data_IF_858500072812
#
_entry.id   IF_858500072812
#
_cell.length_a   1.000
_cell.length_b   1.000
_cell.length_c   1.000
_cell.angle_alpha   90.00
_cell.angle_beta   90.00
_cell.angle_gamma   90.00
#
_symmetry.space_group_name_H-M   'P 1'
#
loop_
_entity.id
_entity.type
_entity.pdbx_description
1 polymer ?
#
# COMPACT_ATOMS: atom_id res chain seq x y z
N UNK A 1 -3.27 -6.81 19.65
CA UNK A 1 -4.11 -6.57 18.20
C UNK A 1 -3.26 -5.36 17.14
N UNK A 2 -2.68 -5.78 16.03
CA UNK A 2 -2.84 -4.98 15.12
C UNK A 2 -4.04 -5.06 13.43
N UNK A 3 -4.04 -4.06 13.26
CA UNK A 3 -5.00 -3.86 11.61
C UNK A 3 -4.27 -3.07 10.18
N UNK A 4 -4.00 -3.98 10.06
CA UNK A 4 -2.99 -3.41 8.32
C UNK A 4 -4.37 -2.82 7.26
N UNK A 5 -4.23 -1.84 7.17
CA UNK A 5 -4.55 -0.94 6.12
C UNK A 5 -3.66 -0.80 4.79
N UNK A 6 -4.41 -1.38 3.82
CA UNK A 6 -3.51 -1.44 2.17
C UNK A 6 -4.67 -0.76 1.26
N UNK A 7 -3.64 -0.62 0.06
CA UNK A 7 -4.22 0.18 -1.13
C UNK A 7 -3.13 -0.48 -2.27
N UNK A 8 -3.61 -0.67 -3.11
CA UNK A 8 -2.70 -0.71 -4.51
C UNK A 8 -2.71 0.22 -5.93
N UNK A 9 -1.67 0.73 -6.09
CA UNK A 9 -1.14 1.58 -7.35
C UNK A 9 -0.95 1.11 -8.68
N UNK A 10 -2.00 1.15 -9.75
CA UNK A 10 -0.84 0.98 -11.07
C UNK A 10 -1.59 0.13 -11.87
N UNK A 11 -2.60 -0.44 -10.99
CA UNK A 11 -3.37 -1.49 -11.44
C UNK A 11 -4.58 -1.46 -12.93
N UNK A 12 -4.59 -2.18 -13.49
CA UNK A 12 -5.36 -2.43 -14.75
C UNK A 12 -5.15 -1.15 -16.01
N UNK A 13 -3.34 -0.34 -15.65
CA UNK A 13 -3.41 0.66 -16.53
C UNK A 13 -2.11 0.22 -17.15
N UNK A 14 -1.72 -0.95 -17.24
CA UNK A 14 -0.71 -1.74 -18.12
C UNK A 14 0.82 -0.75 -18.97
N UNK A 15 -0.51 0.38 -20.02
CA UNK A 15 0.03 1.30 -20.70
C UNK A 15 0.80 2.18 -20.55
N UNK A 16 0.35 2.89 -19.09
CA UNK A 16 1.11 3.65 -18.41
C UNK A 16 1.79 3.68 -16.80
N UNK A 17 1.18 2.38 -16.54
CA UNK A 17 2.22 2.10 -14.76
C UNK A 17 3.19 0.78 -15.22
N UNK A 18 4.41 1.27 -15.49
CA UNK A 18 5.60 0.07 -15.39
C UNK A 18 5.15 -1.10 -13.89
N UNK A 19 4.77 -0.43 -12.83
CA UNK A 19 4.95 -1.40 -11.52
C UNK A 19 3.55 -1.08 -10.95
N UNK A 20 3.48 -2.17 -10.46
CA UNK A 20 1.76 -2.57 -9.54
C UNK A 20 2.96 -2.84 -7.99
N UNK A 21 2.14 -2.22 -7.40
CA UNK A 21 2.52 -1.41 -5.88
C UNK A 21 1.56 -1.75 -5.31
N UNK A 22 1.41 -3.01 -4.35
CA UNK A 22 0.64 -2.96 -2.87
C UNK A 22 1.01 -2.48 -1.91
N UNK A 23 0.79 -1.48 -1.24
CA UNK A 23 1.39 -0.95 0.39
C UNK A 23 0.78 -0.71 1.04
N UNK A 24 0.36 -0.47 2.34
CA UNK A 24 -0.22 -0.23 3.76
C UNK A 24 0.64 -0.02 4.86
N UNK A 25 -0.51 0.49 6.02
CA UNK A 25 0.46 0.53 7.23
C UNK A 25 -0.02 -0.61 8.29
N UNK A 26 0.85 -0.60 9.55
CA UNK A 26 0.41 -1.58 10.23
C UNK A 26 0.24 -0.83 12.06
N UNK A 27 -1.29 -0.94 11.72
CA UNK A 27 -1.83 0.00 13.04
C UNK A 27 -1.96 -0.83 14.05
N UNK A 28 -1.23 -0.43 15.20
CA UNK A 28 -1.61 -0.50 16.75
C UNK A 28 -3.36 -0.68 16.88
N UNK A 29 -4.45 -1.50 16.95
CA UNK A 29 -5.39 -1.20 16.99
C UNK A 29 -5.68 -0.07 18.41
N UNK A 30 -5.24 -0.53 19.42
CA UNK A 30 -5.47 0.46 20.76
C UNK A 30 -4.96 1.57 21.06
N UNK A 31 -3.75 1.24 20.29
CA UNK A 31 -2.64 2.81 21.27
C UNK A 31 -2.50 3.38 19.68
N UNK A 32 -2.38 3.61 18.35
CA UNK A 32 -2.64 4.32 17.31
C UNK A 32 -3.46 4.49 16.55
N UNK A 33 -4.66 3.84 16.38
CA UNK A 33 -6.13 4.31 15.55
C UNK A 33 -6.44 5.70 15.89
N UNK A 34 -6.94 5.67 17.16
CA UNK A 34 -7.78 7.38 17.43
C UNK A 34 -6.51 8.30 17.70
N UNK A 35 -5.27 8.23 17.94
CA UNK A 35 -4.27 9.42 17.32
C UNK A 35 -4.14 9.63 16.57
N UNK A 36 -3.97 8.40 15.54
CA UNK A 36 -4.13 8.63 14.09
C UNK A 36 -5.46 9.57 13.26
N UNK A 37 -6.05 8.97 13.69
CA UNK A 37 -7.83 9.35 13.28
C UNK A 37 -7.76 10.98 13.44
N UNK A 38 -7.08 11.23 14.90
CA UNK A 38 -7.61 12.75 15.17
C UNK A 38 -6.77 13.61 14.67
N UNK A 39 -5.41 12.53 14.29
CA UNK A 39 -4.56 13.95 13.28
C UNK A 39 -4.93 13.97 12.13
N UNK A 40 -5.37 13.38 11.64
CA UNK A 40 -5.99 13.22 9.81
C UNK A 40 -7.50 14.27 9.88
N UNK A 41 -8.32 14.46 11.26
CA UNK A 41 -9.20 15.54 10.89
C UNK A 41 -8.28 16.90 11.45
N UNK A 42 -7.16 17.17 12.04
CA UNK A 42 -6.60 18.36 12.20
C UNK A 42 -5.72 18.71 10.99
N UNK A 43 -5.31 17.86 10.17
CA UNK A 43 -4.83 18.11 9.19
C UNK A 43 -5.77 18.92 7.89
N UNK A 44 -7.41 17.90 8.19
CA UNK A 44 -8.35 18.57 7.27
C UNK A 44 -8.73 19.72 7.78
N UNK A 45 -8.82 19.96 9.11
CA UNK A 45 -9.23 21.21 9.62
C UNK A 45 -7.93 22.35 8.88
N UNK A 46 -6.95 22.20 9.36
CA UNK A 46 -5.78 22.71 8.91
C UNK A 46 -5.65 22.86 7.72
N UNK A 47 -5.73 22.58 6.49
CA UNK A 47 -5.61 22.82 4.92
C UNK A 47 -6.88 22.87 3.88
N UNK A 48 -8.10 22.63 4.62
CA UNK A 48 -9.28 22.41 3.81
C UNK A 48 -9.90 23.34 4.31
N UNK A 49 -11.01 24.32 3.51
CA UNK A 49 -11.66 25.27 3.84
C UNK A 49 -12.89 24.41 4.92
N UNK A 50 -13.40 25.55 5.68
CA UNK A 50 -14.83 25.01 6.06
C UNK A 50 -15.41 24.07 5.54
N UNK A 51 -16.11 24.92 4.21
CA UNK A 51 -17.43 24.62 3.60
C UNK A 51 -17.12 22.86 2.81
N UNK A 52 -15.61 22.88 2.64
CA UNK A 52 -15.80 21.77 1.99
C UNK A 52 -15.17 20.29 2.96
N UNK A 53 -15.07 20.19 4.20
CA UNK A 53 -14.72 19.43 5.12
C UNK A 53 -15.20 18.12 5.49
N UNK A 54 -16.69 18.67 5.58
CA UNK A 54 -17.75 17.57 5.60
C UNK A 54 -17.38 16.35 4.88
N UNK A 55 -16.92 15.00 5.20
CA UNK A 55 -16.84 13.35 4.49
C UNK A 55 -15.57 14.37 3.31
N UNK A 56 -14.65 15.13 3.77
CA UNK A 56 -13.67 14.94 3.11
C UNK A 56 -12.40 14.10 2.88
N UNK A 57 -11.95 13.29 2.04
CA UNK A 57 -10.85 12.53 1.76
C UNK A 57 -10.03 12.90 0.74
N UNK A 58 -8.54 12.68 1.83
CA UNK A 58 -7.29 12.70 1.03
C UNK A 58 -7.05 11.42 0.38
N UNK A 59 -6.24 12.34 -1.18
CA UNK A 59 -6.41 11.02 -2.41
C UNK A 59 -5.30 12.27 -2.72
N UNK A 60 -3.93 10.78 -2.57
CA UNK A 60 -2.44 11.32 -3.15
C UNK A 60 -2.29 11.98 -4.51
N UNK A 61 -2.79 10.69 -5.05
CA UNK A 61 -3.09 11.20 -6.58
C UNK A 61 -3.82 12.75 -7.10
N UNK A 62 -4.56 13.05 -6.67
CA UNK A 62 -5.43 14.34 -6.87
C UNK A 62 -4.55 15.50 -6.64
N UNK A 63 -3.96 14.90 -4.92
CA UNK A 63 -2.81 16.39 -4.46
C UNK A 63 -1.84 16.09 -5.55
N UNK A 64 -1.02 15.46 -5.80
CA UNK A 64 -0.01 15.01 -7.10
C UNK A 64 -0.21 16.17 -8.59
N UNK A 65 -1.23 15.62 -8.99
CA UNK A 65 -1.70 15.64 -10.25
C UNK A 65 -2.46 17.32 -10.47
N UNK A 66 -3.43 17.68 -9.23
CA UNK A 66 -4.81 18.66 -9.11
C UNK A 66 -5.79 17.97 -10.07
N UNK A 67 -6.18 17.39 -9.09
CA UNK A 67 -7.62 16.49 -9.08
C UNK A 67 -8.84 17.24 -8.78
N UNK A 68 -9.93 17.35 -9.17
CA UNK A 68 -11.58 17.03 -8.91
C UNK A 68 -11.49 18.53 -7.60
N UNK A 69 -10.57 18.19 -6.52
CA UNK A 69 -10.68 18.92 -5.26
C UNK A 69 -9.57 20.13 -5.23
N UNK A 70 -8.58 19.37 -5.86
CA UNK A 70 -7.09 20.29 -5.68
C UNK A 70 -6.98 20.37 -7.19
N UNK A 71 -7.76 21.55 -8.01
CA UNK A 71 -7.73 22.61 -9.09
C UNK A 71 -6.76 23.29 -8.99
N UNK A 72 -5.65 23.06 -9.87
CA UNK A 72 -4.12 23.89 -10.43
C UNK A 72 -4.56 25.23 -10.11
N UNK A 73 -5.14 26.02 -10.17
CA UNK A 73 -5.63 27.23 -9.90
C UNK A 73 -5.69 27.84 -8.37
N UNK A 74 -6.64 27.08 -7.53
CA UNK A 74 -6.58 27.69 -6.27
C UNK A 74 -6.04 26.81 -5.26
N UNK A 75 -5.30 25.66 -5.72
CA UNK A 75 -4.43 24.44 -5.23
C UNK A 75 -2.95 25.16 -5.98
N UNK A 76 -1.76 25.72 -6.09
CA UNK A 76 -0.68 25.74 -6.79
C UNK A 76 0.09 24.05 -6.50
N UNK A 77 1.10 23.69 -7.04
CA UNK A 77 1.46 22.39 -6.58
C UNK A 77 2.25 22.54 -5.32
N UNK A 78 2.99 23.73 -4.69
CA UNK A 78 3.68 23.79 -3.58
C UNK A 78 2.81 23.12 -2.24
N UNK A 79 1.40 24.21 -2.09
CA UNK A 79 0.43 23.79 -1.59
C UNK A 79 0.26 22.07 -1.58
N UNK A 80 -0.19 21.67 -2.37
CA UNK A 80 -0.42 20.47 -2.48
C UNK A 80 0.82 19.82 -2.23
N UNK A 81 2.31 19.78 -2.33
CA UNK A 81 3.33 18.59 -1.96
C UNK A 81 3.14 18.98 -0.40
N UNK A 82 3.09 20.58 0.41
CA UNK A 82 3.39 20.72 1.59
C UNK A 82 1.93 19.40 2.20
N UNK A 83 0.63 19.73 1.86
CA UNK A 83 -0.31 18.35 2.46
C UNK A 83 0.09 16.89 2.20
N UNK A 84 1.00 16.60 0.70
CA UNK A 84 1.27 15.23 0.73
C UNK A 84 2.35 14.68 2.14
N UNK A 85 3.14 16.29 2.07
CA UNK A 85 4.58 15.91 2.87
C UNK A 85 3.97 15.76 4.62
N UNK A 86 3.02 16.36 4.78
CA UNK A 86 2.50 16.23 6.47
C UNK A 86 1.47 15.04 6.49
N UNK A 87 1.11 14.80 5.48
CA UNK A 87 0.13 13.00 5.17
C UNK A 87 1.47 11.98 5.33
N UNK A 88 2.86 12.12 4.45
CA UNK A 88 3.79 11.38 4.25
C UNK A 88 4.33 11.17 5.74
N UNK A 89 4.72 12.09 6.61
CA UNK A 89 5.04 12.38 7.92
C UNK A 89 4.71 11.15 8.72
N UNK A 90 3.18 11.07 8.78
CA UNK A 90 2.20 10.19 10.00
C UNK A 90 2.67 9.41 10.12
N UNK A 91 3.39 8.27 9.22
CA UNK A 91 4.27 6.51 9.62
C UNK A 91 4.87 7.40 10.52
N UNK A 92 6.03 7.73 10.60
CA UNK A 92 7.35 8.31 11.63
C UNK A 92 6.75 9.02 12.77
N UNK A 93 5.65 9.78 12.95
CA UNK A 93 5.01 10.63 13.74
C UNK A 93 4.29 10.00 14.95
N UNK A 94 3.95 8.20 14.22
CA UNK A 94 3.16 7.72 15.35
C UNK A 94 3.58 6.32 15.53
N UNK A 95 4.76 6.19 14.74
CA UNK A 95 5.56 5.01 14.73
C UNK A 95 4.86 3.52 14.01
N UNK A 96 4.84 4.05 13.21
CA UNK A 96 3.33 3.30 12.01
C UNK A 96 4.33 2.38 11.15
N UNK A 97 4.51 0.95 11.05
CA UNK A 97 5.35 0.37 10.49
C UNK A 97 4.68 0.52 8.97
N UNK A 98 5.73 0.72 7.69
CA UNK A 98 5.09 0.58 6.41
C UNK A 98 5.59 -0.52 5.59
N UNK A 99 4.72 -1.62 5.24
CA UNK A 99 5.06 -2.53 4.54
C UNK A 99 4.47 -1.95 3.35
N UNK A 100 5.14 -2.84 1.94
CA UNK A 100 4.87 -2.77 0.70
C UNK A 100 5.54 -4.04 -0.24
N UNK A 101 4.26 -4.65 -1.43
CA UNK A 101 4.86 -5.50 -2.51
C UNK A 101 4.89 -4.69 -3.37
N UNK A 102 5.89 -4.78 -4.46
CA UNK A 102 5.85 -4.42 -5.88
C UNK A 102 6.40 -5.45 -6.78
N UNK A 103 6.13 -5.69 -8.19
CA UNK A 103 6.37 -5.84 -9.05
C UNK A 103 6.59 -5.34 -10.52
N UNK A 104 7.59 -5.01 -11.12
CA UNK A 104 7.38 -4.45 -12.45
C UNK A 104 7.01 -5.58 -13.82
N UNK A 105 6.18 -4.85 -14.59
CA UNK A 105 5.11 -5.58 -15.30
C UNK A 105 6.39 -6.43 -16.69
N UNK A 106 7.50 -5.53 -17.06
CA UNK A 106 8.14 -6.47 -17.58
C UNK A 106 8.64 -7.63 -17.41
N UNK A 107 9.12 -8.12 -16.21
CA UNK A 107 9.71 -9.10 -15.17
C UNK A 107 8.35 -10.09 -15.59
N UNK A 108 7.05 -9.72 -14.96
CA UNK A 108 6.37 -10.68 -15.01
C UNK A 108 5.79 -11.18 -16.19
N UNK A 109 6.11 -10.58 -17.43
CA UNK A 109 5.90 -11.52 -18.79
C UNK A 109 6.58 -12.29 -18.69
N UNK A 110 7.59 -12.63 -18.49
CA UNK A 110 8.73 -13.80 -18.54
C UNK A 110 7.82 -14.88 -17.85
N UNK A 111 7.15 -15.04 -16.84
CA UNK A 111 6.24 -16.18 -16.68
C UNK A 111 4.78 -16.09 -16.78
N UNK A 112 4.28 -15.57 -17.68
CA UNK A 112 3.10 -15.26 -17.99
C UNK A 112 2.89 -15.01 -19.29
N UNK A 113 2.67 -16.73 -20.00
CA UNK A 113 2.21 -16.71 -21.34
C UNK A 113 1.07 -16.07 -21.90
N UNK A 114 1.08 -14.85 -22.32
CA UNK A 114 0.48 -13.84 -22.55
C UNK A 114 -1.06 -14.62 -23.82
N UNK A 115 -0.37 -15.61 -24.81
CA UNK A 115 -1.56 -16.52 -25.40
C UNK A 115 -2.24 -17.52 -24.40
N UNK A 116 -2.24 -17.62 -23.46
CA UNK A 116 -3.09 -18.41 -22.67
C UNK A 116 -4.11 -17.40 -21.50
N UNK A 117 -3.74 -16.31 -21.19
CA UNK A 117 -4.50 -15.25 -20.45
C UNK A 117 -4.96 -14.37 -20.99
N UNK A 118 -6.35 -13.68 -20.96
CA UNK A 118 -6.60 -12.86 -21.08
C UNK A 118 -6.21 -10.79 -20.31
N UNK A 119 -5.79 -10.14 -20.82
CA UNK A 119 -5.00 -8.89 -20.47
C UNK A 119 -5.84 -9.07 -18.66
N UNK A 120 -6.84 -9.12 -18.41
CA UNK A 120 -7.46 -9.01 -17.10
C UNK A 120 -6.97 -9.99 -16.07
N UNK A 121 -7.19 -11.19 -16.63
CA UNK A 121 -6.02 -12.70 -16.04
C UNK A 121 -4.42 -12.22 -15.46
N UNK A 122 -4.46 -11.91 -16.78
CA UNK A 122 -2.59 -11.15 -16.36
C UNK A 122 -2.76 -10.19 -15.43
N UNK A 123 -3.35 -9.47 -15.00
CA UNK A 123 -3.61 -8.15 -14.22
C UNK A 123 -4.04 -8.66 -12.40
N UNK A 124 -4.64 -9.70 -12.52
CA UNK A 124 -5.04 -9.98 -11.79
C UNK A 124 -3.84 -11.33 -11.04
N UNK A 125 -3.13 -11.68 -11.59
CA UNK A 125 -2.25 -12.69 -11.93
C UNK A 125 -0.91 -11.92 -10.88
N UNK A 126 -0.55 -10.58 -11.75
CA UNK A 126 0.28 -9.91 -11.42
C UNK A 126 -0.17 -9.18 -9.78
N UNK A 127 -1.64 -8.97 -9.70
CA UNK A 127 -1.95 -8.11 -8.02
C UNK A 127 -1.78 -9.34 -7.44
N UNK A 128 -2.06 -10.63 -7.63
CA UNK A 128 -1.85 -12.26 -6.44
C UNK A 128 -0.41 -11.75 -5.80
N UNK A 129 0.57 -11.93 -7.23
CA UNK A 129 2.24 -11.99 -6.95
C UNK A 129 2.77 -10.72 -5.95
N UNK A 130 1.99 -9.78 -6.41
CA UNK A 130 2.09 -8.57 -5.71
C UNK A 130 1.41 -8.29 -4.36
N UNK A 131 0.47 -8.88 -4.05
CA UNK A 131 -0.30 -9.02 -2.38
C UNK A 131 0.65 -10.52 -1.79
N UNK A 132 1.32 -11.56 -2.44
CA UNK A 132 2.16 -12.59 -1.55
C UNK A 132 3.31 -11.73 -0.88
N UNK A 133 4.04 -10.73 -1.98
CA UNK A 133 5.05 -9.73 -1.43
C UNK A 133 4.68 -9.04 -0.67
N UNK A 134 3.72 -8.31 -0.51
CA UNK A 134 3.08 -7.28 0.80
C UNK A 134 2.41 -8.38 2.09
N UNK A 135 1.95 -9.77 1.63
CA UNK A 135 1.98 -9.82 2.87
C UNK A 135 3.01 -11.11 3.75
N UNK A 136 3.85 -11.58 2.87
CA UNK A 136 5.14 -12.22 3.14
C UNK A 136 6.10 -10.61 3.99
N UNK A 137 6.17 -9.31 3.82
CA UNK A 137 6.59 -8.56 4.32
C UNK A 137 5.58 -7.99 5.58
N UNK A 138 4.30 -8.28 5.82
CA UNK A 138 3.53 -8.23 7.01
C UNK A 138 3.83 -9.30 7.85
N UNK A 139 3.67 -10.80 7.63
CA UNK A 139 3.99 -11.62 8.61
C UNK A 139 5.84 -11.50 8.49
N UNK A 140 6.96 -11.24 8.32
CA UNK A 140 7.88 -11.15 8.71
C UNK A 140 7.96 -10.15 9.97
N UNK A 141 7.31 -8.66 9.73
CA UNK A 141 7.35 -7.83 11.05
C UNK A 141 6.48 -8.43 11.67
N UNK A 142 5.05 -9.10 12.05
CA UNK A 142 4.68 -9.73 12.90
C UNK A 142 5.32 -10.50 13.62
N UNK A 143 6.05 -11.51 12.99
CA UNK A 143 7.15 -12.95 13.31
C UNK A 143 8.05 -12.09 14.78
N UNK A 144 8.73 -11.38 13.93
CA UNK A 144 10.23 -10.77 14.23
C UNK A 144 9.81 -9.36 15.35
N UNK A 145 8.95 -8.58 15.22
CA UNK A 145 8.52 -7.37 15.74
C UNK A 145 7.20 -7.56 16.77
N UNK A 146 6.39 -7.84 16.43
CA UNK A 146 5.06 -7.95 17.15
C UNK A 146 4.57 -9.69 17.38
N UNK A 147 5.17 -10.28 17.82
CA UNK A 147 5.49 -12.08 17.73
C UNK A 147 4.35 -12.62 18.57
N UNK A 148 3.80 -11.40 19.98
CA UNK A 148 2.27 -11.99 20.47
C UNK A 148 1.30 -11.64 19.74
N UNK A 149 1.30 -10.89 18.82
CA UNK A 149 -0.43 -10.19 18.25
C UNK A 149 -0.57 -10.74 17.17
N UNK A 150 -1.63 -10.64 16.85
CA UNK A 150 -2.34 -10.75 15.34
C UNK A 150 -2.40 -9.79 14.32
N UNK A 151 -2.44 -9.48 13.10
CA UNK A 151 -2.79 -8.96 12.63
C UNK A 151 -4.07 -9.25 11.21
N UNK A 152 -5.06 -8.12 10.92
CA UNK A 152 -5.82 -8.26 10.24
C UNK A 152 -5.77 -7.30 9.26
N UNK A 153 -5.88 -7.76 7.27
CA UNK A 153 -5.98 -6.95 6.24
C UNK A 153 -7.31 -6.36 5.79
N UNK A 154 -6.95 -4.70 6.11
CA UNK A 154 -8.33 -4.01 5.95
C UNK A 154 -7.92 -3.33 4.39
N UNK A 155 -8.41 -3.63 3.36
CA UNK A 155 -8.11 -3.28 1.92
C UNK A 155 -9.26 -2.08 1.17
N UNK A 156 -8.70 -1.22 0.65
CA UNK A 156 -9.45 -0.20 0.18
C UNK A 156 -10.45 -1.78 -0.88
N UNK A 157 -11.87 -0.68 -0.65
CA UNK A 157 -13.05 -1.05 -1.67
C UNK A 157 -12.92 -1.02 -3.36
N UNK A 158 -12.39 -2.37 -3.45
CA UNK A 158 -12.24 -2.45 -5.17
C UNK A 158 -12.55 -3.99 -5.20
N UNK A 159 -13.96 -3.93 -5.72
CA UNK A 159 -14.71 -4.94 -6.64
C UNK A 159 -13.93 -6.20 -6.85
N UNK A 160 -13.02 -5.49 -8.14
CA UNK A 160 -12.21 -5.85 -9.23
C UNK A 160 -11.45 -7.13 -8.36
N UNK A 161 -10.67 -6.44 -7.31
CA UNK A 161 -9.59 -7.72 -6.44
C UNK A 161 -10.16 -8.83 -5.53
N UNK A 162 -11.26 -8.18 -4.91
CA UNK A 162 -12.26 -8.73 -3.49
C UNK A 162 -11.82 -11.06 -3.74
N UNK A 163 -11.80 -10.99 -5.08
CA UNK A 163 -12.13 -12.46 -4.84
C UNK A 163 -10.88 -13.07 -5.28
N UNK A 164 -9.75 -12.20 -5.87
CA UNK A 164 -8.49 -12.57 -5.51
C UNK A 164 -7.53 -12.75 -4.95
N UNK A 165 -7.77 -12.05 -4.00
CA UNK A 165 -6.92 -11.50 -2.37
C UNK A 165 -7.41 -12.28 -1.54
N UNK A 166 -8.82 -12.61 -1.69
CA UNK A 166 -9.23 -13.75 -0.65
C UNK A 166 -9.09 -15.23 -1.24
N UNK A 167 -8.67 -15.54 -2.45
CA UNK A 167 -8.46 -16.56 -2.81
C UNK A 167 -6.75 -16.83 -2.74
N UNK A 168 -5.95 -15.82 -2.87
CA UNK A 168 -4.95 -16.07 -2.34
C UNK A 168 -4.26 -15.95 -0.72
N UNK A 169 -5.26 -15.20 0.12
CA UNK A 169 -5.07 -15.18 1.19
C UNK A 169 -5.49 -17.12 1.79
N UNK A 170 -6.55 -17.57 1.24
CA UNK A 170 -6.47 -18.96 1.74
C UNK A 170 -5.48 -19.66 1.53
N UNK A 171 -4.86 -19.87 0.23
CA UNK A 171 -3.44 -20.55 -0.21
C UNK A 171 -2.42 -20.65 0.39
N UNK A 172 -2.37 -18.75 0.97
CA UNK A 172 -1.18 -18.28 1.52
C UNK A 172 -0.74 -18.97 3.26
N UNK A 173 -2.45 -19.68 3.88
CA UNK A 173 -2.71 -20.03 5.14
C UNK A 173 -2.66 -21.98 4.76
N UNK A 174 -2.39 -22.46 3.51
CA UNK A 174 -2.68 -23.59 3.64
C UNK A 174 -0.41 -23.87 3.63
N UNK A 175 -0.34 -24.95 4.78
CA UNK A 175 1.00 -25.60 4.51
C UNK A 175 1.44 -26.58 3.37
N UNK A 176 0.15 -27.28 2.82
CA UNK A 176 0.62 -27.70 1.62
C UNK A 176 0.35 -27.52 0.25
N UNK A 177 -0.34 -26.19 0.36
CA UNK A 177 -0.36 -25.57 -0.83
C UNK A 177 1.22 -24.65 -1.24
N UNK A 178 1.80 -24.23 0.17
CA UNK A 178 2.61 -23.43 0.73
C UNK A 178 3.95 -24.25 0.06
N UNK A 179 4.17 -25.59 0.51
CA UNK A 179 5.10 -26.15 -0.04
C UNK A 179 5.35 -26.62 -0.85
N UNK A 180 4.23 -26.72 -2.00
CA UNK A 180 3.88 -27.53 -3.83
C UNK A 180 4.38 -26.30 -4.46
N UNK A 181 3.50 -24.90 -4.26
CA UNK A 181 4.04 -24.14 -5.03
C UNK A 181 4.44 -22.74 -4.78
N UNK A 182 5.04 -22.39 -3.10
CA UNK A 182 5.82 -21.36 -2.96
C UNK A 182 6.89 -21.68 -1.94
N UNK A 183 7.52 -22.63 -2.33
CA UNK A 183 8.32 -23.50 -1.07
C UNK A 183 9.98 -22.04 -1.12
N UNK A 184 10.11 -20.97 -1.94
CA UNK A 184 11.23 -19.74 -1.55
C UNK A 184 10.66 -18.26 -0.74
N UNK A 185 8.91 -18.91 0.00
CA UNK A 185 8.76 -18.01 0.33
C UNK A 185 8.54 -18.14 1.96
N UNK A 186 9.81 -17.55 2.76
CA UNK A 186 10.20 -17.92 3.59
C UNK A 186 9.35 -17.59 5.36
N UNK A 187 8.22 -16.72 5.27
CA UNK A 187 7.42 -16.68 5.94
C UNK A 187 5.92 -16.96 5.89
N UNK A 188 5.48 -17.80 4.86
CA UNK A 188 4.36 -18.64 4.54
C UNK A 188 4.71 -20.33 5.32
N UNK A 189 3.35 -20.75 5.78
CA UNK A 189 2.16 -20.31 5.46
C UNK A 189 2.30 -19.04 6.42
N UNK A 190 0.82 -18.17 6.52
CA UNK A 190 0.99 -17.14 7.39
C UNK A 190 0.30 -17.99 8.68
N UNK A 191 0.95 -17.45 9.87
CA UNK A 191 1.00 -17.50 11.18
C UNK A 191 0.04 -16.44 12.24
N UNK A 192 0.70 -15.16 11.23
CA UNK A 192 0.32 -13.97 12.19
C UNK A 192 -1.15 -13.18 11.28
N UNK A 193 -0.91 -12.96 9.82
CA UNK A 193 -1.86 -12.92 9.27
C UNK A 193 -3.42 -13.90 9.71
N UNK A 194 -4.48 -13.48 10.46
CA UNK A 194 -5.50 -13.98 10.58
C UNK A 194 -6.65 -13.52 10.04
N UNK A 195 -8.01 -13.94 9.75
CA UNK A 195 -9.26 -13.48 9.42
C UNK A 195 -8.89 -13.72 8.04
N UNK A 196 -10.35 -13.53 7.64
CA UNK A 196 -10.26 -13.44 5.99
C UNK A 196 -10.05 -11.75 5.51
N UNK A 197 -9.50 -11.61 4.32
CA UNK A 197 -9.06 -9.52 4.38
C UNK A 197 -10.88 -8.92 4.35
N UNK A 198 -10.56 -7.99 4.92
CA UNK A 198 -11.68 -7.04 4.85
C UNK A 198 -11.71 -5.87 4.26
N UNK A 199 -12.67 -5.13 3.48
CA UNK A 199 -12.67 -4.28 2.58
C UNK A 199 -13.46 -3.13 3.28
N UNK A 200 -12.64 -1.82 2.62
CA UNK A 200 -13.76 -0.43 3.36
C UNK A 200 -13.04 0.37 2.34
N UNK A 201 -14.00 1.52 2.36
CA UNK A 201 -14.15 2.84 1.47
C UNK A 201 -12.55 3.73 2.62
N UNK A 202 -12.07 4.52 1.36
CA UNK A 202 -11.30 5.27 2.15
C UNK A 202 -11.88 6.86 3.01
N UNK A 203 -13.02 6.86 2.28
CA UNK A 203 -14.11 8.05 3.50
C UNK A 203 -14.88 6.59 4.71
N UNK A 204 -14.58 5.60 4.85
CA UNK A 204 -14.51 4.75 6.32
C UNK A 204 -13.60 4.90 7.23
N UNK A 205 -12.69 4.75 6.55
CA UNK A 205 -11.72 4.78 6.84
C UNK A 205 -10.19 5.69 6.65
N UNK A 206 -10.04 6.57 7.30
CA UNK A 206 -8.74 7.09 7.68
C UNK A 206 -7.44 6.71 7.56
N UNK A 207 -6.95 5.57 8.03
CA UNK A 207 -6.00 4.90 8.10
C UNK A 207 -5.56 4.47 6.85
N UNK A 208 -6.59 3.99 5.68
CA UNK A 208 -7.01 4.24 4.50
C UNK A 208 -6.13 5.08 3.43
N UNK A 209 -6.17 6.40 3.73
CA UNK A 209 -5.68 7.45 2.99
C UNK A 209 -4.56 7.62 3.58
N UNK A 210 -3.88 6.77 4.15
CA UNK A 210 -2.72 7.24 4.95
C UNK A 210 -1.62 5.90 3.94
N UNK A 211 -2.42 4.46 3.79
CA UNK A 211 -2.19 3.66 2.74
C UNK A 211 -1.91 3.82 1.43
N UNK A 212 -3.07 4.36 0.99
CA UNK A 212 -3.07 5.22 -0.42
C UNK A 212 -2.09 6.19 -0.57
N UNK A 213 -1.73 6.99 0.29
CA UNK A 213 -0.27 8.03 0.52
C UNK A 213 0.76 7.61 0.25
N UNK A 214 1.55 6.23 1.09
CA UNK A 214 2.22 5.43 1.32
C UNK A 214 2.71 5.08 0.07
N UNK A 215 1.35 4.13 0.15
CA UNK A 215 1.79 3.46 -2.04
C UNK A 215 1.66 4.06 -2.96
N UNK A 216 1.27 5.57 -2.87
CA UNK A 216 1.75 6.26 -4.48
C UNK A 216 2.55 7.06 -4.00
N UNK A 217 4.02 7.06 -2.75
CA UNK A 217 5.03 7.81 -2.93
C UNK A 217 6.04 6.17 -3.24
N UNK A 218 5.56 5.13 -2.60
CA UNK A 218 6.73 4.04 -3.04
C UNK A 218 6.44 4.14 -4.42
N UNK A 219 4.99 4.08 -5.55
CA UNK A 219 5.29 4.11 -7.01
C UNK A 219 6.34 5.02 -7.21
N UNK A 220 5.49 5.94 -6.77
CA UNK A 220 6.44 7.26 -7.63
C UNK A 220 7.95 7.06 -7.49
N UNK A 221 8.36 6.76 -6.21
CA UNK A 221 10.07 6.03 -5.92
C UNK A 221 10.64 5.10 -7.22
N UNK A 222 9.99 3.91 -7.14
CA UNK A 222 10.13 3.36 -8.03
C UNK A 222 9.94 3.78 -9.65
N UNK A 223 9.44 4.72 -9.98
CA UNK A 223 9.27 5.56 -11.60
C UNK A 223 11.01 6.09 -11.33
N UNK A 224 11.21 6.75 -10.80
CA UNK A 224 12.64 7.76 -10.37
C UNK A 224 12.08 9.28 -10.50
N UNK A 225 10.69 9.07 -9.99
CA UNK A 225 10.19 10.71 -10.15
C UNK A 225 10.78 11.74 -9.34
N UNK A 226 11.88 12.65 -10.00
CA UNK A 226 12.58 13.59 -9.24
C UNK A 226 12.00 14.54 -7.98
N UNK A 227 10.74 14.73 -8.04
CA UNK A 227 10.40 15.46 -6.90
C UNK A 227 9.74 14.69 -5.78
N UNK A 228 9.58 12.75 -5.81
CA UNK A 228 8.89 12.16 -4.92
C UNK A 228 10.10 12.18 -3.50
N UNK A 229 11.86 12.66 -3.58
CA UNK A 229 12.47 12.04 -2.90
C UNK A 229 12.38 12.33 -1.76
N UNK A 230 11.88 14.08 -1.09
CA UNK A 230 11.80 14.35 0.29
C UNK A 230 10.26 13.75 0.58
N UNK A 231 9.29 13.48 0.13
CA UNK A 231 8.51 12.16 0.45
C UNK A 231 8.70 10.85 0.94
N UNK A 232 9.88 10.46 -0.05
CA UNK A 232 9.99 9.19 -0.03
C UNK A 232 10.86 9.21 1.44
N UNK A 233 11.71 9.74 1.66
CA UNK A 233 12.99 9.83 2.95
C UNK A 233 11.62 9.80 4.38
N UNK A 234 11.03 10.37 4.50
CA UNK A 234 9.48 10.83 5.19
C UNK A 234 8.93 9.54 6.23
N UNK A 235 9.20 8.27 4.97
CA UNK A 235 8.41 6.97 5.10
C UNK A 235 9.95 5.87 5.25
N UNK A 236 10.68 6.31 4.63
CA UNK A 236 11.83 5.24 4.77
C UNK A 236 12.35 5.18 6.19
N UNK A 237 12.03 5.74 7.48
CA UNK A 237 13.02 4.66 8.57
C UNK A 237 11.65 4.21 8.83
N UNK A 238 10.33 4.01 8.58
CA UNK A 238 8.98 3.57 8.89
C UNK A 238 8.75 1.64 8.43
N UNK A 239 10.07 2.03 6.97
CA UNK A 239 9.43 0.55 5.90
C UNK A 239 10.13 -0.11 6.74
N UNK A 240 8.86 -1.56 6.85
CA UNK A 240 9.82 -2.75 6.80
C UNK A 240 10.51 -3.44 5.40
N UNK A 241 11.56 -3.82 6.08
CA UNK A 241 12.51 -4.25 5.35
C UNK A 241 12.93 -5.35 5.04
N UNK A 242 11.53 -6.12 3.83
CA UNK A 242 12.17 -7.06 3.03
C UNK A 242 12.62 -6.88 1.59
N UNK A 243 12.10 -5.73 1.54
CA UNK A 243 13.04 -5.11 0.35
C UNK A 243 12.76 -3.66 0.26
N UNK A 244 14.32 -2.99 0.26
CA UNK A 244 14.16 -1.73 0.45
C UNK A 244 14.89 -1.50 -1.23
N UNK A 245 13.60 -0.51 -1.82
CA UNK A 245 14.19 0.41 -3.36
C UNK A 245 15.42 0.27 -3.76
N UNK A 246 16.21 0.41 -3.10
CA UNK A 246 17.42 0.26 -2.98
C UNK A 246 18.35 -0.31 -3.12
N UNK A 247 17.82 -1.65 -3.42
CA UNK A 247 18.67 -3.10 -3.71
C UNK A 247 18.28 -3.51 -4.96
N UNK A 248 17.64 -2.91 -5.81
CA UNK A 248 16.69 -3.32 -6.41
C UNK A 248 17.38 -2.32 -7.88
N UNK A 249 18.29 -1.01 -7.68
CA UNK A 249 19.22 -0.09 -8.71
C UNK A 249 20.52 -0.89 -8.83
N UNK A 250 21.01 -1.92 -8.39
CA UNK A 250 22.01 -2.39 -8.20
C UNK A 250 21.95 -3.84 -8.65
N UNK A 251 20.82 -4.32 -8.99
CA UNK A 251 20.73 -5.99 -10.06
C UNK A 251 20.27 -5.47 -11.33
N UNK A 252 20.18 -4.66 -12.00
CA UNK A 252 20.21 -3.88 -13.46
C UNK A 252 21.47 -4.25 -14.01
N UNK A 253 22.41 -4.69 -14.03
CA UNK A 253 23.11 -5.10 -15.08
C UNK A 253 23.39 -5.89 -15.44
#
# INVERSE_FOLDING_TARGET
MRLTYFDDAGLFNAQQEPFIVIGGVIVHADAQLIPLEEHIDRLIHEHIPEGDRTGFVFHAMELWHGGRYFDRENWPLQKRLEILADLAAIPAKFDIPVSFGYQKREHAWRFIDPAKLNTREVELQLYSDTYARFCESIEMFMREAASDEITVLIGEDNDAIHAVAKMAQQHYRDPNWVKETAPLLTYFPFERIRESVHFAKKSESKALQIADTCTFIIKRRLMNDPHIGPLYEALEPMMVVLLKPELLTEQSC
#
